data_IF_221474674986
#
_entry.id   IF_221474674986
#
_cell.length_a   1.000
_cell.length_b   1.000
_cell.length_c   1.000
_cell.angle_alpha   90.00
_cell.angle_beta   90.00
_cell.angle_gamma   90.00
#
_symmetry.space_group_name_H-M   'P 1'
#
loop_
_entity.id
_entity.type
_entity.pdbx_description
1 polymer ?
#
# COMPACT_ATOMS: atom_id res chain seq x y z
N UNK A 1 14.94 -15.86 18.04
CA UNK A 1 15.16 -14.89 18.57
C UNK A 1 16.73 -14.78 18.89
N UNK A 2 17.47 -15.49 19.89
CA UNK A 2 18.52 -15.80 19.46
C UNK A 2 19.15 -15.62 18.41
N UNK A 3 19.13 -15.93 16.93
CA UNK A 3 19.58 -15.64 16.23
C UNK A 3 19.58 -13.94 15.75
N UNK A 4 18.19 -13.45 16.20
CA UNK A 4 18.36 -11.96 15.83
C UNK A 4 19.10 -11.04 16.30
N UNK A 5 19.05 -11.83 18.02
CA UNK A 5 20.17 -10.75 18.88
C UNK A 5 21.70 -11.11 18.02
N UNK A 6 22.27 -12.43 18.16
CA UNK A 6 23.37 -12.64 17.64
C UNK A 6 23.67 -11.38 16.42
N UNK A 7 22.34 -11.85 15.20
CA UNK A 7 22.49 -10.52 14.11
C UNK A 7 22.77 -9.12 14.59
N UNK A 8 22.24 -8.32 15.28
CA UNK A 8 22.39 -7.03 15.92
C UNK A 8 24.10 -6.80 16.31
N UNK A 9 24.64 -8.34 17.14
CA UNK A 9 26.14 -8.01 17.78
C UNK A 9 26.73 -8.17 16.76
N UNK A 10 26.55 -9.24 15.63
CA UNK A 10 27.61 -9.10 14.54
C UNK A 10 27.88 -8.24 13.27
N UNK A 11 26.49 -7.16 13.36
CA UNK A 11 26.72 -6.11 12.42
C UNK A 11 26.69 -4.82 13.64
N UNK A 12 27.07 -4.93 14.78
CA UNK A 12 27.59 -3.98 15.94
C UNK A 12 26.83 -2.82 15.98
N UNK A 13 25.42 -3.27 16.01
CA UNK A 13 23.65 -2.82 16.79
C UNK A 13 23.80 -2.85 17.96
N UNK A 14 24.52 -3.83 18.59
CA UNK A 14 24.72 -3.52 20.28
C UNK A 14 25.61 -4.61 20.60
N UNK A 15 25.98 -4.43 21.72
CA UNK A 15 27.45 -4.81 22.18
C UNK A 15 26.78 -6.22 23.29
N UNK A 16 27.71 -7.31 23.14
CA UNK A 16 27.49 -7.97 24.15
C UNK A 16 26.80 -7.83 25.34
N UNK A 17 27.63 -6.84 26.03
CA UNK A 17 27.45 -6.87 27.62
C UNK A 17 25.88 -5.56 27.54
N UNK A 18 25.09 -5.22 26.76
CA UNK A 18 24.09 -4.10 26.82
C UNK A 18 23.09 -5.20 27.40
N UNK A 19 22.44 -4.05 28.62
CA UNK A 19 21.45 -5.17 29.08
C UNK A 19 19.93 -4.44 28.34
N UNK A 20 19.65 -5.74 27.79
CA UNK A 20 18.12 -5.78 27.51
C UNK A 20 17.30 -5.77 28.12
N UNK A 21 16.52 -4.37 27.72
CA UNK A 21 15.07 -4.11 29.23
C UNK A 21 13.51 -5.02 28.72
N UNK A 22 13.46 -4.52 27.03
CA UNK A 22 12.23 -4.95 26.97
C UNK A 22 12.51 -5.74 25.14
N UNK A 23 11.60 -6.38 25.01
CA UNK A 23 11.46 -7.28 23.32
C UNK A 23 10.34 -7.39 22.86
N UNK A 24 10.49 -7.44 21.76
CA UNK A 24 8.95 -7.27 20.89
C UNK A 24 9.16 -7.71 19.39
N UNK A 25 8.78 -9.02 19.38
CA UNK A 25 8.16 -9.96 18.20
C UNK A 25 6.64 -10.24 17.85
N UNK A 26 6.56 -9.45 16.82
CA UNK A 26 5.35 -10.11 16.24
C UNK A 26 5.57 -10.42 14.77
N UNK A 27 4.82 -11.38 14.25
CA UNK A 27 4.73 -12.06 13.01
C UNK A 27 3.52 -11.42 12.59
N UNK A 28 3.71 -10.85 11.18
CA UNK A 28 2.70 -10.24 9.95
C UNK A 28 2.34 -11.16 9.12
N UNK A 29 1.67 -12.20 8.55
CA UNK A 29 1.29 -13.03 7.64
C UNK A 29 1.51 -12.83 6.44
N UNK A 30 1.21 -11.46 5.99
CA UNK A 30 1.58 -11.30 4.65
C UNK A 30 1.99 -9.57 5.26
N UNK A 31 3.34 -9.53 4.75
CA UNK A 31 4.38 -8.62 4.91
C UNK A 31 4.60 -7.83 3.85
N UNK A 32 5.07 -8.25 2.48
CA UNK A 32 5.20 -7.69 1.22
C UNK A 32 4.07 -8.31 -0.03
N UNK A 33 3.59 -7.50 -1.06
CA UNK A 33 3.55 -7.77 -1.94
C UNK A 33 4.44 -8.01 -3.05
N UNK A 34 4.94 -9.16 -2.95
CA UNK A 34 6.32 -9.91 -3.90
C UNK A 34 5.98 -9.21 -5.43
N UNK A 35 6.87 -8.97 -6.56
CA UNK A 35 6.86 -7.95 -7.57
C UNK A 35 7.73 -9.14 -8.73
N UNK A 36 6.50 -10.48 -8.52
CA UNK A 36 7.03 -11.34 -9.51
C UNK A 36 6.51 -11.07 -10.49
N UNK A 37 7.31 -12.22 -11.91
CA UNK A 37 6.88 -11.57 -13.15
C UNK A 37 5.91 -11.39 -13.81
N UNK A 38 4.84 -12.87 -13.07
CA UNK A 38 3.71 -12.82 -12.92
C UNK A 38 2.30 -11.77 -12.84
N UNK A 39 3.33 -11.15 -12.04
CA UNK A 39 2.10 -10.61 -11.08
C UNK A 39 0.89 -9.78 -11.72
N UNK A 40 1.70 -8.75 -12.85
CA UNK A 40 0.87 -7.95 -14.17
C UNK A 40 -0.02 -8.87 -14.02
N UNK A 41 0.37 -10.16 -14.92
CA UNK A 41 -0.77 -10.84 -15.83
C UNK A 41 -2.21 -11.47 -15.04
N UNK A 42 -1.53 -11.70 -13.49
CA UNK A 42 -2.97 -12.03 -12.87
C UNK A 42 -3.56 -11.24 -12.51
N UNK A 43 -3.22 -9.95 -12.31
CA UNK A 43 -3.86 -8.82 -11.49
C UNK A 43 -4.72 -8.01 -12.50
N UNK A 44 -4.38 -8.56 -14.00
CA UNK A 44 -4.89 -8.02 -15.24
C UNK A 44 -6.65 -9.04 -15.42
N UNK A 45 -6.74 -9.91 -14.90
CA UNK A 45 -7.47 -10.52 -14.86
C UNK A 45 -8.53 -10.56 -13.52
N UNK A 46 -7.63 -10.37 -12.73
CA UNK A 46 -8.34 -10.25 -11.17
C UNK A 46 -9.12 -9.15 -10.59
N UNK A 47 -8.17 -7.96 -11.51
CA UNK A 47 -9.18 -6.59 -10.68
C UNK A 47 -10.31 -6.59 -11.40
N UNK A 48 -10.44 -6.61 -12.95
CA UNK A 48 -11.52 -6.19 -13.86
C UNK A 48 -12.58 -7.61 -13.16
N UNK A 49 -12.36 -8.61 -12.79
CA UNK A 49 -13.18 -9.74 -12.54
C UNK A 49 -14.18 -9.02 -11.23
N UNK A 50 -13.62 -8.54 -10.15
CA UNK A 50 -14.15 -8.08 -9.42
C UNK A 50 -14.72 -6.70 -9.27
N UNK A 51 -14.40 -5.93 -10.34
CA UNK A 51 -15.14 -4.69 -10.86
C UNK A 51 -16.08 -4.78 -11.49
N UNK A 52 -16.37 -5.81 -12.07
CA UNK A 52 -17.63 -5.86 -13.10
C UNK A 52 -18.85 -6.72 -12.34
N UNK A 53 -18.10 -6.83 -10.66
CA UNK A 53 -19.16 -7.09 -9.16
C UNK A 53 -19.47 -6.09 -8.41
N UNK A 54 -19.02 -5.24 -8.58
CA UNK A 54 -19.37 -3.49 -8.21
C UNK A 54 -18.39 -3.76 -6.99
N UNK A 55 -16.95 -4.24 -7.23
CA UNK A 55 -16.00 -4.13 -5.99
C UNK A 55 -14.95 -3.99 -6.48
N UNK A 56 -14.72 -2.82 -5.84
CA UNK A 56 -13.26 -2.00 -5.84
C UNK A 56 -11.99 -2.81 -4.61
N UNK A 57 -11.32 -3.28 -5.08
CA UNK A 57 -10.14 -4.17 -4.18
C UNK A 57 -8.70 -3.02 -4.25
N UNK A 58 -8.57 -2.36 -3.34
CA UNK A 58 -7.44 -1.65 -3.47
C UNK A 58 -6.48 -1.58 -2.00
N UNK A 59 -5.72 -0.72 -1.96
CA UNK A 59 -4.56 -0.91 -0.73
C UNK A 59 -3.56 -1.90 -1.08
N UNK A 60 -2.64 -1.85 -0.21
CA UNK A 60 -1.33 -2.28 -0.52
C UNK A 60 -1.56 -4.23 -0.69
N UNK A 61 -2.50 -5.19 -0.05
CA UNK A 61 -3.42 -6.14 -0.55
C UNK A 61 -4.08 -6.21 -1.26
N UNK A 62 -5.08 -5.67 -1.80
CA UNK A 62 -6.11 -5.03 -2.41
C UNK A 62 -5.37 -5.04 -4.00
N UNK A 63 -4.82 -4.22 -3.83
CA UNK A 63 -4.16 -3.93 -5.31
C UNK A 63 -3.09 -4.78 -6.11
N UNK A 64 -1.99 -4.90 -4.95
CA UNK A 64 -1.24 -5.98 -4.50
C UNK A 64 0.26 -5.33 -5.42
N UNK A 65 0.31 -3.79 -5.92
CA UNK A 65 1.11 -3.09 -6.19
C UNK A 65 2.52 -2.86 -5.17
N UNK A 66 3.25 -3.13 -4.68
CA UNK A 66 4.27 -2.68 -3.94
C UNK A 66 4.40 -1.43 -4.35
N UNK A 67 4.78 -0.89 -5.21
CA UNK A 67 4.97 0.62 -6.16
C UNK A 67 3.88 1.68 -5.18
N UNK A 68 3.09 0.98 -4.79
CA UNK A 68 1.83 1.81 -4.14
C UNK A 68 1.05 1.65 -2.56
N UNK A 69 2.06 0.31 -1.88
CA UNK A 69 1.94 -0.16 -1.29
C UNK A 69 2.32 0.72 0.37
N UNK A 70 2.39 2.21 0.13
CA UNK A 70 2.96 3.11 1.39
C UNK A 70 1.67 3.32 1.63
N UNK A 71 1.96 4.33 3.04
CA UNK A 71 0.91 4.62 3.24
C UNK A 71 0.01 5.71 2.49
N UNK A 72 0.82 6.79 2.22
CA UNK A 72 0.05 7.94 1.37
C UNK A 72 -0.47 7.59 0.29
N UNK A 73 0.26 6.19 -0.26
CA UNK A 73 -0.49 5.90 -1.35
C UNK A 73 -1.85 4.77 -1.65
N UNK A 74 -1.84 3.91 -0.42
CA UNK A 74 -2.95 3.23 0.57
C UNK A 74 -4.09 4.12 0.41
N UNK A 75 -3.84 4.83 1.16
CA UNK A 75 -5.09 5.99 1.51
C UNK A 75 -5.54 6.84 0.35
N UNK A 76 -4.63 7.13 -0.58
CA UNK A 76 -5.19 7.84 -2.21
C UNK A 76 -5.84 7.00 -3.05
N UNK A 77 -5.54 5.81 -2.51
CA UNK A 77 -6.46 4.39 -3.45
C UNK A 77 -8.00 4.54 -2.65
N UNK A 78 -7.92 4.70 -1.85
CA UNK A 78 -9.03 4.37 -0.80
C UNK A 78 -9.64 5.43 -1.38
N UNK A 79 -9.36 6.64 -1.30
CA UNK A 79 -9.67 8.46 -1.78
C UNK A 79 -9.77 8.29 -3.09
N UNK A 80 -9.34 7.94 -4.37
CA UNK A 80 -10.13 7.86 -5.32
C UNK A 80 -10.86 6.69 -5.50
N UNK A 81 -10.91 5.41 -5.09
CA UNK A 81 -12.15 4.52 -5.27
C UNK A 81 -13.55 5.17 -4.81
N UNK A 82 -13.52 6.46 -4.29
CA UNK A 82 -14.79 6.53 -3.40
C UNK A 82 -15.21 7.72 -4.60
N UNK A 83 -14.42 8.70 -5.36
CA UNK A 83 -14.77 9.57 -5.77
C UNK A 83 -14.77 8.99 -7.68
N UNK A 84 -14.03 7.50 -7.89
CA UNK A 84 -14.93 6.67 -8.63
C UNK A 84 -15.92 6.27 -8.84
N UNK A 85 -16.78 5.96 -7.58
CA UNK A 85 -17.89 5.75 -7.63
C UNK A 85 -18.82 6.78 -7.65
N UNK A 86 -18.37 8.03 -6.98
CA UNK A 86 -19.13 9.06 -6.91
C UNK A 86 -19.29 10.21 -8.09
N UNK A 87 -18.38 10.20 -8.89
CA UNK A 87 -17.89 11.57 -9.46
C UNK A 87 -17.81 10.90 -11.24
N UNK A 88 -17.48 9.54 -10.90
CA UNK A 88 -16.68 8.51 -12.46
C UNK A 88 -15.16 9.33 -12.48
N UNK A 89 -14.68 9.99 -11.48
CA UNK A 89 -13.31 9.85 -11.55
C UNK A 89 -12.01 8.68 -11.77
N UNK A 90 -11.30 8.96 -12.36
CA UNK A 90 -10.06 8.01 -12.94
C UNK A 90 -9.04 7.88 -11.52
N UNK A 91 -9.06 6.54 -11.95
CA UNK A 91 -8.14 5.84 -10.40
C UNK A 91 -6.54 6.34 -11.54
N UNK A 92 -5.70 7.42 -10.98
CA UNK A 92 -4.76 7.37 -11.38
C UNK A 92 -3.39 6.64 -10.81
N UNK A 93 -3.57 6.74 -9.32
CA UNK A 93 -2.65 5.31 -9.32
C UNK A 93 -2.92 4.59 -9.33
N UNK A 94 -3.53 3.72 -9.52
CA UNK A 94 -4.09 2.35 -10.09
C UNK A 94 -3.13 2.29 -11.31
N UNK A 95 -3.69 2.90 -12.42
CA UNK A 95 -3.25 3.05 -13.46
C UNK A 95 -1.51 3.25 -13.98
N UNK A 96 -0.97 4.56 -13.35
CA UNK A 96 0.36 5.19 -13.44
C UNK A 96 1.07 5.58 -12.72
N UNK A 97 2.52 4.64 -12.41
CA UNK A 97 3.39 5.17 -10.65
C UNK A 97 4.10 6.13 -11.45
N UNK A 98 4.59 6.19 -12.90
CA UNK A 98 5.41 7.48 -12.70
C UNK A 98 4.31 8.56 -12.30
N UNK A 99 3.71 8.71 -12.69
CA UNK A 99 2.90 9.91 -12.88
C UNK A 99 2.71 10.45 -11.25
N UNK A 100 1.88 9.65 -10.53
CA UNK A 100 1.81 9.70 -9.14
C UNK A 100 3.09 10.14 -8.50
N UNK A 101 4.25 9.45 -8.46
CA UNK A 101 5.32 9.33 -7.86
C UNK A 101 6.74 10.57 -8.21
N UNK A 102 5.90 10.67 -9.77
CA UNK A 102 6.93 12.59 -10.52
C UNK A 102 6.30 14.09 -10.19
N UNK A 103 5.24 14.10 -9.31
CA UNK A 103 4.72 15.11 -8.70
C UNK A 103 4.09 15.30 -7.74
N UNK A 104 3.85 16.47 -7.10
CA UNK A 104 2.89 16.63 -5.95
C UNK A 104 1.16 17.04 -6.86
N UNK A 105 0.57 16.19 -6.39
CA UNK A 105 -0.94 16.67 -6.16
C UNK A 105 -1.09 17.15 -5.23
N UNK A 106 -1.75 18.46 -5.43
CA UNK A 106 -2.08 19.27 -5.13
C UNK A 106 -3.43 19.54 -5.00
N UNK A 107 -4.69 19.40 -6.02
CA UNK A 107 -5.93 19.52 -6.65
C UNK A 107 -6.79 19.14 -5.85
N UNK A 108 -6.91 18.28 -5.40
CA UNK A 108 -7.72 17.44 -4.21
C UNK A 108 -7.26 18.37 -2.54
N UNK A 109 -8.33 19.07 -2.01
CA UNK A 109 -8.36 19.10 -1.15
C UNK A 109 -9.35 18.68 0.53
N UNK A 110 -9.01 18.47 1.32
CA UNK A 110 -10.60 17.79 2.30
C UNK A 110 -11.10 19.03 2.64
N UNK A 111 -11.23 20.28 2.28
CA UNK A 111 -11.83 21.51 2.39
C UNK A 111 -12.82 21.58 1.18
N UNK A 112 -12.50 20.82 -0.30
CA UNK A 112 -13.04 21.09 -1.39
C UNK A 112 -14.06 19.88 -1.59
N UNK A 113 -14.44 18.79 -0.85
CA UNK A 113 -14.71 17.83 -1.00
C UNK A 113 -16.09 18.29 -1.31
N UNK A 114 -16.99 18.26 -1.98
CA UNK A 114 -18.30 18.41 -3.02
C UNK A 114 -19.36 17.21 -1.88
N UNK A 115 -20.04 17.76 -0.85
CA UNK A 115 -20.70 16.76 0.00
C UNK A 115 -22.09 16.52 -1.25
N UNK A 116 -22.34 15.19 -1.70
CA UNK A 116 -22.89 14.70 -2.24
C UNK A 116 -24.03 14.68 -1.61
N UNK A 117 -25.49 15.66 -2.16
CA UNK A 117 -26.77 15.66 -1.35
C UNK A 117 -27.53 14.29 -2.17
N UNK A 118 -27.87 13.09 -1.79
CA UNK A 118 -28.74 12.32 -2.52
C UNK A 118 -29.84 13.19 -2.30
#
# INVERSE_FOLDING_TARGET
MLIQLLGLITTDLLEPNHGIVSMYVRRFGHGYSTLSLERNGALAEILPYFQEKDILTRGRFGSWKYEFGSQDHSFMLGVEAVDHILFGGHEVPLSNPDFVNSRVDTERRLSSTKVVRK
#
